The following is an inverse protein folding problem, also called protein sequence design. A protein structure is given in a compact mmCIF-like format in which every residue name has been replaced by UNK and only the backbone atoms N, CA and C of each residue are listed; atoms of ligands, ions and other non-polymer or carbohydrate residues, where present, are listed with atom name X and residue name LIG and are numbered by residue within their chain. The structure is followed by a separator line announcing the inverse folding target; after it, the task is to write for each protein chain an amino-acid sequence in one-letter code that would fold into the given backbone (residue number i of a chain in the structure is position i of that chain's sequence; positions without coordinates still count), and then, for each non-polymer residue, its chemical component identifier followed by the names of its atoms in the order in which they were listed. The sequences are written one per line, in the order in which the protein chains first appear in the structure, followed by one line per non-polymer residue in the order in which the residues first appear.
data_IF_679769604967
#
_entry.id   IF_679769604967
#
_cell.length_a   1.000
_cell.length_b   1.000
_cell.length_c   1.000
_cell.angle_alpha   90.00
_cell.angle_beta   90.00
_cell.angle_gamma   90.00
#
_symmetry.space_group_name_H-M   'P 1'
#
loop_
_entity.id
_entity.type
_entity.pdbx_description
1 polymer ?
#
# COMPACT_ATOMS: atom_id res chain seq x y z
N UNK A 1 -7.86 -1.85 8.73
CA UNK A 1 -8.65 -3.52 8.07
C UNK A 1 -7.69 -4.48 9.12
N UNK A 2 -8.20 -4.47 10.48
CA UNK A 2 -7.88 -5.39 11.38
C UNK A 2 -8.52 -6.71 11.73
N UNK A 3 -8.39 -7.24 10.34
CA UNK A 3 -8.86 -8.91 10.78
C UNK A 3 -7.83 -9.66 10.20
N UNK A 4 -7.77 -10.69 11.04
CA UNK A 4 -6.73 -11.64 10.81
C UNK A 4 -7.07 -12.18 9.53
N UNK A 5 -6.14 -13.13 9.19
CA UNK A 5 -5.60 -13.61 8.08
C UNK A 5 -6.38 -14.93 7.75
N UNK A 6 -6.90 -15.24 9.13
CA UNK A 6 -7.53 -16.20 8.80
C UNK A 6 -9.18 -16.39 8.48
N UNK A 7 -9.42 -14.96 9.15
CA UNK A 7 -10.87 -14.42 8.37
C UNK A 7 -11.04 -14.48 6.19
N UNK A 8 -9.82 -14.05 5.65
CA UNK A 8 -9.16 -13.99 4.52
C UNK A 8 -9.32 -15.78 4.17
N UNK A 9 -8.68 -16.24 4.67
CA UNK A 9 -8.46 -17.58 4.17
C UNK A 9 -9.69 -18.95 4.56
N UNK A 10 -10.37 -18.02 5.15
CA UNK A 10 -11.67 -18.83 5.45
C UNK A 10 -13.22 -18.50 4.32
N UNK A 11 -13.04 -17.37 3.97
CA UNK A 11 -13.73 -17.06 2.85
C UNK A 11 -13.50 -17.58 1.75
N UNK A 12 -11.66 -17.87 1.26
CA UNK A 12 -11.38 -17.87 0.36
C UNK A 12 -10.89 -20.17 0.11
N UNK A 13 -11.62 -20.56 1.32
CA UNK A 13 -11.61 -22.34 1.22
C UNK A 13 -9.74 -22.54 1.22
N UNK A 14 -8.54 -21.73 2.17
CA UNK A 14 -7.89 -21.72 2.54
C UNK A 14 -7.30 -22.40 3.81
N UNK A 15 -8.36 -22.35 4.61
CA UNK A 15 -7.67 -22.44 6.39
C UNK A 15 -6.54 -23.62 6.36
N UNK A 16 -6.73 -23.94 5.35
CA UNK A 16 -5.36 -25.30 5.58
C UNK A 16 -4.18 -24.66 5.55
N UNK A 17 -3.71 -23.49 5.32
CA UNK A 17 -2.73 -22.86 4.69
C UNK A 17 -2.23 -21.94 6.01
N UNK A 18 -2.77 -21.66 6.80
CA UNK A 18 -2.89 -20.76 8.31
C UNK A 18 -1.65 -20.70 8.14
N UNK A 19 -1.05 -21.80 9.38
CA UNK A 19 -0.01 -21.96 9.44
C UNK A 19 1.27 -21.90 8.65
N UNK A 20 1.07 -22.13 7.40
CA UNK A 20 2.35 -21.82 5.99
C UNK A 20 2.24 -19.71 5.89
N UNK A 21 0.85 -19.19 6.31
CA UNK A 21 0.71 -18.12 6.30
C UNK A 21 1.53 -17.33 7.29
N UNK A 22 1.36 -18.05 8.76
CA UNK A 22 1.95 -17.06 10.17
C UNK A 22 2.89 -17.58 9.93
N UNK A 23 3.55 -18.62 9.05
CA UNK A 23 5.03 -18.31 9.04
C UNK A 23 5.77 -17.82 8.54
N UNK A 24 5.27 -17.30 7.26
CA UNK A 24 6.20 -16.39 6.33
C UNK A 24 5.54 -14.64 7.37
N UNK A 25 4.93 -15.00 8.57
CA UNK A 25 4.55 -13.62 8.75
C UNK A 25 3.65 -12.74 8.34
N UNK A 26 2.69 -13.72 7.89
CA UNK A 26 1.48 -12.60 7.77
C UNK A 26 0.52 -13.26 8.44
N UNK A 27 0.06 -12.72 9.65
CA UNK A 27 -1.07 -12.69 10.50
C UNK A 27 -2.26 -12.14 10.40
N UNK A 28 -2.26 -11.17 9.84
CA UNK A 28 -2.61 -10.24 9.52
C UNK A 28 -3.81 -9.79 7.91
N UNK A 29 -4.60 -9.37 7.49
CA UNK A 29 -5.11 -9.17 6.19
C UNK A 29 -4.68 -7.64 5.88
N UNK A 30 -4.31 -7.45 6.61
CA UNK A 30 -2.82 -5.79 6.35
C UNK A 30 -1.83 -6.45 5.52
N UNK A 31 -1.59 -7.35 6.33
CA UNK A 31 0.08 -7.98 5.90
C UNK A 31 0.17 -8.68 4.40
N UNK A 32 -1.04 -9.51 4.13
CA UNK A 32 -1.26 -9.59 2.69
C UNK A 32 -0.88 -8.68 1.29
N UNK A 33 -1.07 -7.26 1.86
CA UNK A 33 -0.64 -5.96 0.92
C UNK A 33 0.31 -6.73 -0.04
N UNK A 34 1.64 -6.51 0.51
CA UNK A 34 2.81 -6.80 0.58
C UNK A 34 3.31 -8.32 0.14
N UNK A 35 2.52 -9.37 0.39
CA UNK A 35 2.84 -10.45 -0.03
C UNK A 35 2.54 -10.49 -2.02
N UNK A 36 3.62 -11.04 -2.76
CA UNK A 36 3.59 -11.04 -4.10
C UNK A 36 3.04 -12.71 -4.33
N UNK A 37 2.87 -12.83 -5.55
CA UNK A 37 2.39 -13.91 -5.88
C UNK A 37 3.11 -15.10 -6.35
N UNK A 38 4.53 -14.59 -5.99
CA UNK A 38 5.52 -15.98 -6.35
C UNK A 38 5.95 -16.33 -4.39
N UNK A 39 5.37 -15.83 -3.60
CA UNK A 39 5.61 -15.91 -2.44
C UNK A 39 4.19 -16.96 -2.04
N UNK A 40 3.43 -16.73 -2.45
CA UNK A 40 2.27 -17.54 -2.47
C UNK A 40 2.51 -18.81 -2.88
N UNK A 41 2.80 -19.28 -4.26
CA UNK A 41 3.09 -20.20 -5.23
C UNK A 41 3.97 -21.03 -4.46
N UNK A 42 5.56 -20.52 -4.00
CA UNK A 42 6.60 -21.01 -3.76
C UNK A 42 6.61 -21.78 -2.25
N UNK A 43 6.27 -20.44 -1.63
CA UNK A 43 6.32 -20.71 0.01
C UNK A 43 5.38 -20.98 0.54
N UNK A 44 4.15 -21.01 0.44
CA UNK A 44 2.98 -21.37 0.53
C UNK A 44 2.36 -22.47 0.06
N UNK A 45 2.93 -22.73 -1.05
CA UNK A 45 2.37 -23.75 -1.84
C UNK A 45 0.88 -23.59 -2.33
N UNK A 46 0.82 -22.28 -2.79
CA UNK A 46 -0.75 -22.14 -3.37
C UNK A 46 -0.58 -22.65 -4.78
N UNK A 47 -1.34 -23.32 -5.35
CA UNK A 47 -2.08 -23.24 -6.82
C UNK A 47 -2.20 -21.74 -7.58
N UNK A 48 -1.72 -21.27 -8.74
CA UNK A 48 -2.36 -20.47 -9.84
C UNK A 48 -3.81 -19.64 -9.37
N UNK A 49 -4.48 -20.91 -9.65
CA UNK A 49 -5.32 -20.72 -9.53
C UNK A 49 -6.24 -20.52 -7.97
N UNK A 50 -5.80 -20.97 -6.59
CA UNK A 50 -5.97 -20.47 -5.85
C UNK A 50 -5.53 -19.05 -4.98
N UNK A 51 -4.10 -18.96 -5.84
CA UNK A 51 -3.49 -17.21 -5.42
C UNK A 51 -4.50 -16.43 -6.03
N UNK A 52 -5.14 -16.66 -7.61
CA UNK A 52 -6.03 -16.07 -8.15
C UNK A 52 -7.42 -15.80 -7.41
N UNK A 53 -7.78 -16.76 -6.54
CA UNK A 53 -8.98 -16.90 -5.92
C UNK A 53 -9.02 -15.83 -4.40
N UNK A 54 -7.78 -16.39 -4.05
CA UNK A 54 -7.63 -15.12 -2.89
C UNK A 54 -7.66 -13.42 -3.02
N UNK A 55 -6.97 -13.26 -4.42
CA UNK A 55 -6.40 -11.76 -4.73
C UNK A 55 -7.52 -11.50 -4.71
N UNK A 56 -8.62 -12.30 -5.20
CA UNK A 56 -10.28 -11.19 -5.87
C UNK A 56 -11.06 -11.30 -4.46
N UNK A 57 -10.69 -12.30 -3.45
CA UNK A 57 -11.71 -12.07 -1.97
C UNK A 57 -11.07 -10.82 -1.59
N UNK A 58 -9.69 -10.82 -1.84
CA UNK A 58 -8.97 -9.57 -0.71
C UNK A 58 -9.31 -8.46 -1.70
N UNK A 59 -9.34 -8.13 -2.79
CA UNK A 59 -10.19 -6.97 -3.46
C UNK A 59 -11.16 -6.80 -2.92
N UNK A 60 -11.99 -7.96 -3.03
CA UNK A 60 -13.59 -7.62 -2.71
C UNK A 60 -13.77 -7.06 -1.23
N UNK A 61 -12.68 -7.73 0.15
CA UNK A 61 -12.96 -7.13 1.05
C UNK A 61 -12.04 -5.92 1.58
N UNK A 62 -11.05 -5.39 0.52
CA UNK A 62 -10.87 -3.96 0.36
C UNK A 62 -11.87 -2.65 0.00
N UNK A 63 -12.65 -3.44 -1.29
CA UNK A 63 -13.95 -2.49 -1.54
C UNK A 63 -15.05 -2.38 -0.49
N UNK A 64 -15.50 -3.57 0.02
CA UNK A 64 -16.25 -3.43 1.28
C UNK A 64 -15.73 -2.75 2.10
N UNK A 65 -14.31 -2.35 2.58
CA UNK A 65 -13.90 -1.53 3.87
C UNK A 65 -13.98 0.15 3.09
N UNK A 66 -13.69 0.16 2.13
CA UNK A 66 -14.16 1.68 1.83
C UNK A 66 -15.20 2.27 1.72
N UNK A 67 -16.57 0.98 1.53
CA UNK A 67 -17.85 2.06 1.64
C UNK A 67 -17.96 1.57 3.15
N UNK A 68 -17.80 0.82 3.91
CA UNK A 68 -17.78 0.97 5.19
C UNK A 68 -17.35 1.96 6.27
N UNK A 69 -17.34 3.26 5.73
CA UNK A 69 -16.32 4.11 6.96
C UNK A 69 -17.46 5.15 7.43
N UNK A 70 -18.74 4.42 7.20
CA UNK A 70 -20.08 5.07 8.14
C UNK A 70 -20.46 4.17 8.69
N UNK A 71 -21.10 4.61 10.13
CA UNK A 71 -21.66 3.22 11.09
C UNK A 71 -20.23 2.77 11.32
N UNK A 72 -20.04 2.69 13.04
CA UNK A 72 -19.69 1.73 13.87
C UNK A 72 -20.85 1.37 15.02
N UNK A 73 -20.67 0.01 15.17
CA UNK A 73 -20.91 -0.87 16.55
C UNK A 73 -20.67 -1.62 16.40
N UNK A 74 -20.04 -2.95 16.75
CA UNK A 74 -20.11 -2.85 18.70
C UNK A 74 -19.73 -4.70 18.75
N UNK A 75 -18.78 -4.54 20.16
CA UNK A 75 -19.83 -6.15 20.63
C UNK A 75 -18.60 -7.56 20.37
N UNK A 76 -18.69 -8.24 21.37
CA UNK A 76 -17.27 -9.31 21.79
C UNK A 76 -17.34 -10.39 22.23
N UNK A 77 -15.99 -10.94 22.29
CA UNK A 77 -15.72 -12.06 23.19
C UNK A 77 -16.46 -13.20 22.31
N UNK A 78 -15.65 -14.52 22.40
CA UNK A 78 -14.83 -15.29 23.52
C UNK A 78 -14.24 -16.89 23.02
N UNK A 79 -13.71 -17.30 24.29
CA UNK A 79 -13.00 -18.45 24.88
C UNK A 79 -12.52 -19.81 23.39
N UNK A 80 -11.47 -19.92 23.75
CA UNK A 80 -10.63 -20.92 23.16
C UNK A 80 -11.65 -22.82 23.91
N UNK A 81 -10.91 -23.34 22.93
CA UNK A 81 -9.87 -24.42 24.12
C UNK A 81 -9.01 -25.47 24.08
N UNK A 82 -8.36 -25.68 24.92
CA UNK A 82 -6.88 -26.02 25.01
C UNK A 82 -6.42 -27.46 24.48
N UNK A 83 -5.67 -27.84 23.84
CA UNK A 83 -5.50 -29.44 23.00
C UNK A 83 -3.67 -29.85 23.81
N UNK A 84 -3.82 -30.74 24.30
CA UNK A 84 -2.94 -31.58 25.60
C UNK A 84 -1.39 -32.18 24.92
N UNK A 85 -0.46 -31.80 25.52
CA UNK A 85 0.90 -32.39 24.78
C UNK A 85 1.06 -34.04 25.40
N UNK A 86 0.91 -34.67 24.21
CA UNK A 86 1.71 -35.86 24.55
C UNK A 86 3.02 -35.93 24.66
N UNK A 87 3.55 -36.43 25.35
CA UNK A 87 5.03 -36.59 25.36
C UNK A 87 5.10 -38.44 25.19
N UNK A 88 6.29 -38.60 23.86
CA UNK A 88 6.50 -39.95 23.69
C UNK A 88 7.64 -40.11 24.42
N UNK A 89 7.38 -40.63 25.09
CA UNK A 89 8.82 -41.43 25.87
C UNK A 89 9.54 -42.78 24.91
N UNK A 90 10.83 -43.37 24.59
CA UNK A 90 10.96 -44.35 24.17
C UNK A 90 12.74 -44.33 25.19
N UNK A 91 12.93 -46.21 25.71
CA UNK A 91 13.84 -45.98 26.16
C UNK A 91 14.03 -46.89 25.81
N UNK A 92 15.56 -47.48 25.44
CA UNK A 92 16.20 -48.41 24.35
C UNK A 92 17.38 -48.02 25.34
N UNK A 93 18.01 -49.56 25.50
CA UNK A 93 19.89 -50.14 26.44
C UNK A 93 20.26 -49.84 25.32
N UNK A 94 21.54 -49.67 25.95
CA UNK A 94 23.03 -50.14 26.33
C UNK A 94 24.16 -49.69 24.96
N UNK A 95 25.21 -49.05 25.12
CA UNK A 95 26.21 -49.63 24.01
C UNK A 95 27.32 -48.40 23.95
N UNK A 96 27.81 -48.18 25.17
CA UNK A 96 29.13 -47.56 24.69
C UNK A 96 29.79 -47.92 23.65
N UNK A 97 30.98 -47.22 22.61
CA UNK A 97 30.98 -45.42 23.11
C UNK A 97 31.94 -45.51 21.81
N UNK A 98 32.40 -44.91 20.65
CA UNK A 98 33.78 -44.31 19.44
C UNK A 98 33.41 -42.75 19.39
N UNK A 99 33.54 -41.70 20.27
CA UNK A 99 33.63 -40.65 19.72
C UNK A 99 35.23 -40.27 18.58
N UNK A 100 34.90 -40.60 17.47
CA UNK A 100 35.31 -39.92 16.26
C UNK A 100 35.07 -38.20 16.45
N UNK A 101 36.78 -37.86 17.22
CA UNK A 101 36.21 -36.13 17.40
C UNK A 101 36.43 -35.72 16.14
N UNK A 102 35.80 -35.61 15.10
CA UNK A 102 35.87 -34.77 13.76
C UNK A 102 35.82 -33.25 14.26
N UNK A 103 36.83 -33.14 14.15
CA UNK A 103 37.24 -31.18 13.83
C UNK A 103 36.60 -30.17 13.39
N UNK A 104 36.43 -29.47 14.22
CA UNK A 104 35.56 -28.05 14.03
C UNK A 104 34.54 -28.19 13.01
N UNK A 105 32.83 -28.61 13.13
CA UNK A 105 32.08 -27.94 12.99
C UNK A 105 32.16 -26.38 12.59
N UNK A 106 31.87 -25.77 11.57
CA UNK A 106 31.72 -24.09 11.63
C UNK A 106 30.66 -24.01 12.83
N UNK A 107 30.99 -23.20 13.65
CA UNK A 107 30.16 -23.01 14.92
C UNK A 107 29.22 -21.75 14.42
N UNK A 108 28.07 -22.52 13.97
CA UNK A 108 26.98 -22.20 13.42
C UNK A 108 26.28 -21.34 14.33
N UNK A 109 26.35 -19.95 13.96
CA UNK A 109 26.24 -18.73 14.43
C UNK A 109 24.92 -19.04 15.33
N UNK A 110 24.42 -18.12 16.60
CA UNK A 110 23.37 -18.84 17.53
C UNK A 110 22.19 -18.63 16.50
N UNK A 111 21.82 -17.68 15.75
CA UNK A 111 20.83 -17.19 15.28
C UNK A 111 20.48 -17.60 14.09
N UNK A 112 21.06 -18.43 13.11
CA UNK A 112 21.24 -19.29 12.07
C UNK A 112 19.86 -20.27 12.12
N UNK A 113 19.35 -20.42 12.94
CA UNK A 113 18.05 -21.77 13.52
C UNK A 113 16.95 -20.40 13.51
N UNK A 114 17.19 -19.22 13.38
CA UNK A 114 15.88 -17.95 13.22
C UNK A 114 15.71 -17.70 11.47
N UNK A 115 16.82 -18.21 10.80
CA UNK A 115 16.62 -17.81 9.30
C UNK A 115 15.86 -18.50 8.39
N UNK A 116 14.86 -18.04 7.86
CA UNK A 116 14.53 -18.53 6.32
C UNK A 116 14.77 -19.56 5.46
N UNK A 117 14.54 -20.78 5.38
CA UNK A 117 15.56 -21.67 4.55
C UNK A 117 14.64 -20.70 2.71
N UNK A 118 15.71 -21.15 2.09
CA UNK A 118 15.64 -21.09 0.39
C UNK A 118 14.75 -19.91 -0.10
N UNK A 119 15.96 -18.19 0.94
CA UNK A 119 15.13 -16.86 0.19
C UNK A 119 15.38 -16.65 -0.93
N UNK A 120 14.00 -16.74 -1.63
CA UNK A 120 14.26 -16.46 -3.08
C UNK A 120 13.58 -15.15 -3.17
N UNK A 121 12.38 -14.84 -2.37
CA UNK A 121 12.01 -13.57 -2.90
C UNK A 121 12.63 -12.35 -1.88
N UNK A 122 12.14 -11.11 -2.57
CA UNK A 122 12.96 -9.60 -2.14
C UNK A 122 12.61 -10.05 -0.27
N UNK A 123 11.24 -10.20 0.03
CA UNK A 123 10.78 -10.61 1.68
C UNK A 123 11.75 -11.51 2.21
N UNK A 124 11.73 -12.73 1.94
CA UNK A 124 12.47 -13.44 2.17
C UNK A 124 13.98 -13.18 2.56
N UNK A 125 14.37 -12.76 1.41
CA UNK A 125 15.96 -12.07 2.22
C UNK A 125 15.97 -10.89 2.64
N UNK A 126 15.19 -10.40 2.66
CA UNK A 126 14.78 -8.60 3.60
C UNK A 126 15.27 -9.91 5.13
N UNK A 127 13.73 -10.39 5.15
CA UNK A 127 13.59 -11.24 6.67
C UNK A 127 15.19 -11.56 7.17
N UNK A 128 15.67 -12.30 6.25
CA UNK A 128 17.06 -13.08 6.90
C UNK A 128 18.13 -12.10 7.09
N UNK A 129 17.70 -10.87 6.78
CA UNK A 129 19.51 -10.10 6.73
C UNK A 129 19.34 -9.10 8.00
N UNK A 130 18.01 -9.17 8.94
CA UNK A 130 17.34 -8.23 9.70
C UNK A 130 17.86 -9.14 10.89
N UNK A 131 17.84 -10.25 10.49
CA UNK A 131 18.32 -11.39 11.85
C UNK A 131 19.29 -11.51 13.11
N UNK A 132 20.25 -11.35 12.52
CA UNK A 132 21.68 -10.71 13.10
C UNK A 132 21.30 -10.10 14.06
N UNK A 133 21.31 -8.81 13.44
CA UNK A 133 20.94 -7.54 14.10
C UNK A 133 19.92 -7.56 15.49
N UNK A 134 18.43 -8.11 15.20
CA UNK A 134 17.74 -7.96 16.10
C UNK A 134 18.01 -9.05 17.39
N UNK A 135 18.66 -10.45 16.97
CA UNK A 135 19.05 -11.12 17.94
C UNK A 135 20.26 -10.59 18.64
N UNK A 136 21.26 -10.22 18.28
CA UNK A 136 22.51 -9.44 19.20
C UNK A 136 21.75 -8.40 20.02
N UNK A 137 21.07 -7.78 19.52
CA UNK A 137 20.26 -6.70 20.40
C UNK A 137 18.97 -7.00 21.59
N UNK A 138 17.96 -7.87 21.28
CA UNK A 138 17.07 -8.23 21.78
C UNK A 138 16.83 -9.60 22.43
N UNK A 139 17.97 -10.65 22.23
CA UNK A 139 17.54 -11.82 22.41
C UNK A 139 17.63 -11.82 23.96
N UNK A 140 18.20 -11.31 24.76
CA UNK A 140 18.92 -11.02 25.70
C UNK A 140 17.65 -10.83 26.73
N UNK A 141 17.06 -10.04 26.38
CA UNK A 141 15.73 -9.09 27.01
C UNK A 141 14.38 -10.26 26.90
N UNK A 142 14.10 -11.20 25.43
CA UNK A 142 13.12 -11.27 24.94
C UNK A 142 13.22 -12.97 24.99
N UNK A 143 14.17 -13.53 25.25
CA UNK A 143 14.57 -15.20 25.23
C UNK A 143 12.99 -15.96 25.36
N UNK A 144 12.12 -16.14 26.45
CA UNK A 144 11.10 -16.58 25.92
C UNK A 144 10.22 -16.39 24.74
N UNK A 145 9.72 -15.19 24.66
CA UNK A 145 9.44 -14.69 23.48
C UNK A 145 9.66 -14.20 22.13
N UNK A 146 11.06 -14.67 21.62
CA UNK A 146 11.97 -13.94 20.81
C UNK A 146 11.45 -14.49 19.26
N UNK A 147 10.65 -15.61 19.16
CA UNK A 147 10.90 -15.96 17.84
C UNK A 147 9.32 -15.21 17.41
N UNK A 148 8.43 -14.57 18.46
CA UNK A 148 7.23 -13.79 18.10
C UNK A 148 7.73 -12.42 18.13
N UNK A 149 8.61 -11.45 18.54
CA UNK A 149 9.60 -10.58 18.52
C UNK A 149 10.02 -10.42 17.37
N UNK A 150 10.58 -11.44 16.79
CA UNK A 150 11.54 -11.22 15.57
C UNK A 150 10.64 -11.48 14.47
N UNK A 151 9.20 -12.27 14.49
CA UNK A 151 8.48 -12.15 13.41
C UNK A 151 7.77 -10.65 12.70
N UNK A 152 7.05 -10.38 14.52
CA UNK A 152 6.79 -8.94 14.32
C UNK A 152 7.69 -7.80 13.95
N UNK A 153 8.52 -7.91 14.41
CA UNK A 153 10.15 -7.14 13.61
C UNK A 153 10.05 -7.02 12.44
N UNK A 154 10.36 -8.53 11.50
CA UNK A 154 10.79 -8.55 9.91
C UNK A 154 9.53 -8.15 9.71
N UNK A 155 8.29 -8.10 9.71
CA UNK A 155 7.49 -7.41 9.58
C UNK A 155 7.59 -6.22 9.20
N UNK A 156 7.06 -5.12 10.32
CA UNK A 156 7.29 -3.91 10.35
C UNK A 156 8.13 -3.63 9.93
N UNK A 157 9.20 -3.80 10.50
CA UNK A 157 10.29 -3.68 9.55
C UNK A 157 10.52 -3.35 7.62
N UNK A 158 9.71 -4.71 6.92
CA UNK A 158 9.31 -4.35 5.71
C UNK A 158 8.34 -3.89 5.19
N UNK A 159 7.33 -3.95 5.91
CA UNK A 159 5.87 -3.00 5.46
C UNK A 159 6.69 -1.60 5.75
N UNK A 160 7.37 -0.98 6.59
CA UNK A 160 7.72 0.51 6.41
C UNK A 160 8.80 0.37 5.36
N UNK A 161 9.97 -0.32 4.84
CA UNK A 161 10.30 -0.22 3.87
C UNK A 161 9.98 -0.40 2.73
N UNK A 162 9.15 -1.63 2.59
CA UNK A 162 7.97 -1.06 1.23
C UNK A 162 7.14 -0.02 1.14
N UNK A 163 6.81 0.72 2.00
CA UNK A 163 6.04 2.10 2.10
C UNK A 163 7.07 3.16 1.67
N UNK A 164 8.13 3.15 2.25
CA UNK A 164 9.19 4.15 1.88
C UNK A 164 9.41 4.07 0.26
N UNK A 165 10.05 2.64 -0.44
CA UNK A 165 10.16 2.30 -1.46
C UNK A 165 8.97 3.17 -2.77
N UNK A 166 8.18 2.87 -2.17
CA UNK A 166 6.77 3.27 -2.94
C UNK A 166 6.67 4.58 -3.09
N UNK A 167 6.60 5.28 -1.50
CA UNK A 167 7.17 6.84 -1.72
C UNK A 167 8.02 7.18 -2.30
N UNK A 168 9.16 6.72 -2.65
CA UNK A 168 10.83 7.07 -3.25
C UNK A 168 10.38 7.01 -4.35
N UNK A 169 9.77 6.18 -5.22
CA UNK A 169 9.38 5.31 -6.73
C UNK A 169 7.98 6.53 -6.92
N UNK A 170 7.08 6.94 -6.00
CA UNK A 170 6.81 7.84 -6.03
C UNK A 170 7.11 9.32 -6.70
N UNK A 171 7.89 10.41 -5.66
CA UNK A 171 9.02 11.19 -5.59
C UNK A 171 9.20 10.95 -6.87
N UNK A 172 10.08 9.99 -6.99
CA UNK A 172 11.18 10.10 -8.54
C UNK A 172 10.32 10.39 -9.69
N UNK A 173 8.96 9.63 -9.24
CA UNK A 173 8.25 9.76 -10.64
C UNK A 173 7.66 11.25 -11.02
N UNK A 174 7.02 11.60 -9.75
CA UNK A 174 6.90 13.04 -9.94
C UNK A 174 7.70 13.70 -10.22
N UNK A 175 9.20 14.36 -9.48
CA UNK A 175 9.83 15.36 -9.44
C UNK A 175 11.19 14.94 -10.81
N UNK A 176 11.51 13.82 -11.47
CA UNK A 176 12.67 13.58 -11.84
C UNK A 176 12.09 12.69 -13.82
N UNK A 177 10.78 12.11 -13.58
CA UNK A 177 10.47 10.97 -14.52
C UNK A 177 10.18 12.10 -15.83
N UNK A 178 11.03 12.16 -16.67
CA UNK A 178 10.50 13.41 -18.20
C UNK A 178 9.91 12.49 -18.87
N UNK A 179 9.67 11.37 -18.50
CA UNK A 179 8.62 10.56 -19.68
C UNK A 179 7.30 11.38 -19.06
N UNK A 180 7.29 10.80 -18.10
CA UNK A 180 5.81 10.93 -17.03
C UNK A 180 5.10 12.49 -17.38
N UNK A 181 4.08 12.86 -17.96
CA UNK A 181 3.40 14.03 -18.48
C UNK A 181 2.70 14.98 -17.31
N UNK A 182 2.90 14.61 -16.08
CA UNK A 182 2.19 15.10 -14.88
C UNK A 182 4.13 15.46 -14.26
N UNK A 183 4.82 14.65 -14.03
CA UNK A 183 6.68 15.66 -14.06
C UNK A 183 7.00 16.67 -15.31
N UNK A 184 6.42 16.48 -16.42
CA UNK A 184 7.28 17.57 -17.21
C UNK A 184 5.85 18.96 -16.88
N UNK A 185 4.43 18.58 -16.50
CA UNK A 185 4.08 19.99 -16.07
C UNK A 185 4.67 20.48 -14.61
N UNK A 186 4.88 19.52 -13.46
CA UNK A 186 5.29 20.04 -12.30
C UNK A 186 6.66 20.89 -12.62
N UNK A 187 7.68 20.42 -13.86
CA UNK A 187 9.05 20.96 -13.73
C UNK A 187 9.07 22.30 -14.56
N UNK A 188 7.91 22.44 -15.52
CA UNK A 188 7.06 23.78 -15.89
C UNK A 188 6.70 25.05 -15.25
N UNK A 189 6.11 24.30 -14.42
CA UNK A 189 5.70 25.11 -13.44
C UNK A 189 6.04 25.73 -12.31
N UNK A 190 7.15 24.74 -11.85
CA UNK A 190 8.24 25.20 -11.38
C UNK A 190 9.57 26.13 -11.52
N UNK A 191 9.48 26.23 -13.13
CA UNK A 191 10.52 27.16 -14.01
C UNK A 191 9.48 28.48 -13.76
N UNK A 192 8.38 28.49 -13.19
CA UNK A 192 7.54 29.78 -13.65
C UNK A 192 6.04 29.82 -14.45
N UNK A 193 5.57 31.15 -15.08
CA UNK A 193 4.45 31.51 -15.63
C UNK A 193 5.16 31.93 -16.83
N UNK A 194 6.24 31.50 -17.55
CA UNK A 194 6.83 31.86 -18.88
C UNK A 194 6.19 31.00 -19.81
N UNK A 195 5.73 31.53 -20.85
CA UNK A 195 4.77 30.22 -22.09
C UNK A 195 3.64 29.76 -21.93
N UNK A 196 3.42 29.92 -20.76
CA UNK A 196 1.85 29.94 -20.30
C UNK A 196 0.80 30.13 -21.28
N UNK A 197 -0.36 29.98 -21.49
CA UNK A 197 -1.16 30.36 -22.47
C UNK A 197 -2.40 30.68 -22.48
N UNK A 198 -3.02 30.33 -21.30
CA UNK A 198 -4.64 30.45 -20.88
C UNK A 198 -4.89 30.06 -19.98
N UNK A 199 -5.93 29.35 -19.67
CA UNK A 199 -6.93 28.91 -18.95
C UNK A 199 -6.28 27.18 -18.62
N UNK A 200 -6.35 26.62 -19.89
CA UNK A 200 -5.78 25.08 -19.43
C UNK A 200 -4.43 24.66 -18.94
N UNK A 201 -3.81 26.31 -18.84
CA UNK A 201 -2.17 25.81 -18.14
C UNK A 201 -2.84 25.99 -16.07
N UNK A 202 -3.59 26.56 -16.29
CA UNK A 202 -4.30 27.01 -14.53
C UNK A 202 -4.91 25.45 -14.40
N UNK A 203 -5.47 24.87 -15.03
CA UNK A 203 -5.76 23.46 -14.71
C UNK A 203 -5.13 22.47 -14.22
N UNK A 204 -4.21 22.53 -15.87
CA UNK A 204 -2.51 21.78 -15.08
C UNK A 204 -2.46 21.49 -14.13
N UNK A 205 -1.95 23.05 -13.61
CA UNK A 205 -1.38 22.90 -12.65
C UNK A 205 -1.84 22.82 -11.19
N UNK A 206 -3.20 23.23 -11.13
CA UNK A 206 -4.44 22.77 -10.30
C UNK A 206 -3.79 21.16 -10.00
N UNK A 207 -4.13 20.20 -11.28
CA UNK A 207 -4.16 18.87 -11.25
C UNK A 207 -2.60 18.37 -10.37
N UNK A 208 -1.37 18.73 -11.14
CA UNK A 208 -0.24 18.76 -10.97
C UNK A 208 0.18 18.91 -9.39
N UNK A 209 -0.58 20.30 -8.66
CA UNK A 209 -0.36 20.54 -7.19
C UNK A 209 -1.25 19.37 -6.70
N UNK A 210 -2.53 18.95 -7.07
CA UNK A 210 -3.35 18.14 -6.22
C UNK A 210 -2.40 16.75 -6.12
N UNK A 211 -1.75 16.20 -7.22
CA UNK A 211 -0.49 15.01 -7.12
C UNK A 211 0.41 15.44 -6.22
N UNK A 212 0.99 15.90 -6.04
CA UNK A 212 2.28 16.73 -5.34
C UNK A 212 2.19 16.70 -4.18
N UNK A 213 0.39 16.62 -3.60
CA UNK A 213 0.27 17.40 -2.21
C UNK A 213 -0.48 16.24 -2.05
N UNK A 214 -1.12 15.31 -2.95
CA UNK A 214 -1.02 13.58 -2.02
C UNK A 214 -0.10 12.72 -1.58
N UNK A 215 0.87 12.67 -2.68
CA UNK A 215 2.68 12.05 -2.28
C UNK A 215 2.87 13.33 -0.82
N UNK A 216 2.77 14.53 -0.74
CA UNK A 216 3.38 15.00 0.51
C UNK A 216 2.60 14.67 1.57
N UNK A 217 1.25 14.72 1.55
CA UNK A 217 0.25 13.89 2.75
C UNK A 217 0.70 12.39 3.09
N UNK A 218 0.94 11.82 2.31
CA UNK A 218 1.06 10.31 1.94
C UNK A 218 3.03 10.22 3.32
N UNK A 219 3.96 10.62 2.71
CA UNK A 219 4.73 11.03 3.47
C UNK A 219 5.08 11.61 5.17
N UNK A 220 4.20 12.88 5.26
CA UNK A 220 3.45 13.56 6.41
C UNK A 220 2.96 12.18 7.42
N UNK A 221 2.27 11.42 7.04
CA UNK A 221 1.01 10.58 7.68
C UNK A 221 2.29 9.20 7.82
N UNK A 222 3.07 8.73 6.84
CA UNK A 222 4.58 7.75 7.57
C UNK A 222 5.33 8.04 8.45
N UNK A 223 5.67 9.70 8.22
CA UNK A 223 6.34 10.51 9.42
C UNK A 223 6.09 9.91 11.02
N UNK A 224 4.52 10.42 10.77
CA UNK A 224 3.51 10.69 11.69
C UNK A 224 3.30 9.07 12.44
N UNK A 225 3.08 8.02 11.80
CA UNK A 225 3.75 6.84 11.94
C UNK A 225 4.70 5.95 12.65
N UNK A 226 6.00 6.81 12.09
CA UNK A 226 7.32 6.34 12.43
C UNK A 226 7.35 6.88 14.30
N UNK A 227 6.69 8.50 13.75
CA UNK A 227 7.16 8.97 15.29
C UNK A 227 6.54 8.15 16.60
N UNK A 228 5.15 8.23 16.20
CA UNK A 228 4.49 7.18 17.22
C UNK A 228 5.24 5.73 17.73
N UNK A 229 5.42 5.17 16.66
CA UNK A 229 6.21 3.86 16.79
C UNK A 229 7.57 4.18 17.32
N UNK A 230 7.74 4.92 17.59
CA UNK A 230 9.05 5.55 18.50
C UNK A 230 8.55 5.76 19.65
N UNK A 231 7.79 6.64 19.80
CA UNK A 231 7.42 7.49 21.12
C UNK A 231 7.44 5.65 22.00
N UNK A 232 6.39 4.70 21.79
CA UNK A 232 6.46 3.17 21.98
C UNK A 232 7.27 2.68 23.16
N UNK A 233 8.92 2.77 22.02
CA UNK A 233 9.95 2.08 22.24
C UNK A 233 10.71 2.62 24.09
N UNK A 234 10.11 3.76 24.40
CA UNK A 234 10.06 4.46 25.67
C UNK A 234 9.25 3.75 27.05
N UNK A 235 9.76 3.76 28.19
CA UNK A 235 8.88 3.40 29.21
C UNK A 235 8.30 4.66 29.61
N UNK A 236 7.10 4.55 30.72
CA UNK A 236 6.46 5.91 31.06
C UNK A 236 7.36 6.88 32.15
N UNK A 237 8.84 6.23 32.34
CA UNK A 237 9.89 7.01 32.71
C UNK A 237 10.66 8.04 31.89
N UNK A 238 10.47 7.46 30.53
CA UNK A 238 11.29 8.48 29.46
C UNK A 238 12.38 7.34 29.09
N UNK A 239 12.54 6.04 29.67
CA UNK A 239 13.61 5.73 29.87
C UNK A 239 13.64 4.57 28.52
N UNK A 240 14.89 4.27 27.58
CA UNK A 240 14.64 3.64 26.19
C UNK A 240 15.04 2.23 27.15
N UNK A 241 13.46 1.38 26.17
CA UNK A 241 13.53 -0.05 26.52
C UNK A 241 14.93 -0.62 26.18
N UNK A 242 15.42 -2.15 27.44
CA UNK A 242 17.08 -2.41 26.76
C UNK A 242 16.53 -3.13 25.54
N UNK A 243 16.05 -3.57 25.14
CA UNK A 243 15.81 -4.07 23.56
C UNK A 243 15.48 -3.63 22.56
N UNK A 244 15.25 -2.18 22.82
CA UNK A 244 15.09 -1.43 21.52
C UNK A 244 15.86 -0.99 21.41
N UNK A 245 17.41 -0.82 21.32
CA UNK A 245 18.21 0.00 20.82
C UNK A 245 18.42 0.31 19.11
N UNK A 246 18.34 -0.91 18.75
CA UNK A 246 17.94 -1.87 17.14
C UNK A 246 16.89 -0.95 16.41
N UNK A 247 16.01 -1.41 17.17
CA UNK A 247 14.82 -0.96 16.75
C UNK A 247 14.61 0.89 16.43
N UNK A 248 14.99 1.51 17.79
CA UNK A 248 15.25 2.76 17.71
C UNK A 248 15.94 3.33 16.36
N UNK A 249 17.09 2.60 16.60
CA UNK A 249 17.92 3.07 15.20
C UNK A 249 17.52 2.29 14.33
N UNK A 250 16.55 1.43 13.06
CA UNK A 250 15.98 1.59 12.15
C UNK A 250 15.16 2.34 12.41
N UNK A 251 14.45 2.68 13.15
CA UNK A 251 13.07 4.12 12.99
C UNK A 251 13.65 5.38 12.56
N UNK A 252 15.32 5.66 13.51
CA UNK A 252 15.83 7.00 12.58
C UNK A 252 16.11 7.27 11.34
N UNK A 253 16.68 5.69 10.59
CA UNK A 253 16.97 5.58 9.79
C UNK A 253 15.89 6.15 8.63
N UNK A 254 14.93 5.63 8.68
CA UNK A 254 13.79 5.04 8.33
C UNK A 254 13.29 6.91 8.44
N UNK A 255 13.14 7.57 9.16
CA UNK A 255 12.71 8.72 9.26
C UNK A 255 13.62 9.44 8.39
N UNK A 256 14.49 9.87 8.58
CA UNK A 256 15.81 10.44 7.81
C UNK A 256 15.28 10.27 6.41
N UNK A 257 15.31 9.26 5.82
CA UNK A 257 14.64 8.52 4.52
C UNK A 257 13.38 9.46 4.49
N UNK A 258 12.64 9.13 4.61
CA UNK A 258 11.28 9.51 4.55
C UNK A 258 11.50 11.45 4.76
N UNK A 259 11.85 12.12 5.83
CA UNK A 259 11.90 13.46 6.08
C UNK A 259 12.75 13.99 4.36
N UNK A 260 13.91 13.48 4.12
CA UNK A 260 14.43 13.72 2.79
C UNK A 260 13.00 13.59 1.48
N UNK A 261 12.41 13.40 1.40
CA UNK A 261 11.27 13.12 0.18
C UNK A 261 10.11 13.69 0.90
N UNK A 262 9.60 14.26 1.72
CA UNK A 262 9.26 15.13 2.17
C UNK A 262 9.43 16.40 2.19
N UNK A 263 10.97 16.72 1.80
CA UNK A 263 11.37 17.71 1.92
C UNK A 263 11.29 18.22 0.67
N UNK A 264 11.64 17.55 -0.44
CA UNK A 264 11.75 18.08 -1.77
C UNK A 264 9.85 17.97 -2.20
N UNK A 265 9.12 17.70 -1.89
CA UNK A 265 8.11 17.25 -2.28
C UNK A 265 7.43 18.92 -1.71
N UNK A 266 7.57 18.95 -0.43
CA UNK A 266 7.42 20.31 0.03
C UNK A 266 7.64 21.68 -1.12
N UNK A 267 8.79 21.38 -1.48
CA UNK A 267 9.79 22.37 -2.30
C UNK A 267 8.92 22.36 -3.71
N UNK A 268 8.63 21.75 -4.06
CA UNK A 268 7.72 21.34 -5.17
C UNK A 268 6.22 21.85 -4.82
N UNK A 269 5.63 21.69 -4.02
CA UNK A 269 4.22 22.00 -3.48
C UNK A 269 3.80 23.43 -3.68
N UNK A 270 5.07 23.95 -2.33
CA UNK A 270 5.24 25.76 -2.09
C UNK A 270 5.47 26.86 -3.63
N UNK A 271 6.28 25.98 -4.68
CA UNK A 271 6.70 26.32 -5.71
C UNK A 271 5.43 26.30 -7.15
N UNK A 272 4.64 25.40 -6.92
CA UNK A 272 3.41 24.76 -7.82
C UNK A 272 2.21 26.09 -7.22
N UNK A 273 1.84 25.94 -5.87
CA UNK A 273 1.37 26.95 -4.93
C UNK A 273 1.27 28.45 -5.53
N UNK A 274 2.58 29.08 -5.50
CA UNK A 274 3.33 30.30 -6.09
C UNK A 274 2.86 30.65 -7.39
N UNK A 275 3.18 29.85 -8.27
CA UNK A 275 2.90 29.69 -9.87
C UNK A 275 1.54 29.52 -10.04
N UNK A 276 0.06 28.87 -9.16
CA UNK A 276 -0.76 28.61 -9.58
C UNK A 276 -1.35 29.79 -9.17
N UNK A 277 -0.71 30.73 -7.94
CA UNK A 277 -2.01 32.38 -7.55
C UNK A 277 -1.25 33.35 -8.70
N UNK A 278 -0.13 32.87 -9.46
CA UNK A 278 0.18 34.06 -10.34
C UNK A 278 -0.20 33.77 -11.47
N UNK A 279 -0.76 32.37 -12.33
CA UNK A 279 -1.62 32.06 -13.46
C UNK A 279 -3.16 32.24 -12.88
N UNK A 280 -3.52 32.55 -11.71
CA UNK A 280 -4.98 32.69 -11.34
C UNK A 280 -5.00 33.92 -12.05
N UNK A 281 -4.07 34.93 -11.37
CA UNK A 281 -4.06 36.50 -11.22
C UNK A 281 -3.58 36.80 -12.92
N UNK A 282 -3.13 36.23 -13.55
CA UNK A 282 -2.91 36.54 -15.20
C UNK A 282 -4.18 35.91 -15.95
N UNK A 283 -4.81 34.53 -15.70
CA UNK A 283 -5.93 33.97 -16.39
C UNK A 283 -7.08 33.97 -15.20
N UNK A 284 -7.85 35.17 -15.17
CA UNK A 284 -8.70 34.60 -13.99
C UNK A 284 -9.80 34.17 -14.62
N UNK A 285 -10.45 33.25 -14.15
CA UNK A 285 -11.94 31.82 -14.69
C UNK A 285 -12.64 33.01 -14.98
N UNK A 286 -13.25 32.74 -16.22
CA UNK A 286 -14.63 33.90 -16.19
C UNK A 286 -16.12 32.94 -15.42
N UNK A 287 -15.77 33.18 -14.12
CA UNK A 287 -17.13 33.06 -13.34
C UNK A 287 -18.49 33.50 -14.03
N UNK A 288 -18.78 32.52 -14.54
CA UNK A 288 -20.41 31.98 -14.74
C UNK A 288 -20.98 31.50 -16.10
N UNK A 289 -20.13 31.64 -17.60
CA UNK A 289 -20.44 31.54 -19.07
C UNK A 289 -20.54 30.01 -19.08
N UNK A 290 -20.10 28.87 -18.84
CA UNK A 290 -19.63 27.45 -19.17
C UNK A 290 -21.25 26.82 -18.38
N UNK A 291 -21.96 27.28 -17.82
CA UNK A 291 -23.16 26.51 -17.31
C UNK A 291 -24.12 26.88 -18.19
N UNK A 292 -24.15 28.02 -18.62
CA UNK A 292 -25.07 28.84 -20.15
C UNK A 292 -24.97 28.11 -21.09
N UNK A 293 -23.64 28.41 -21.53
CA UNK A 293 -23.00 27.94 -22.85
C UNK A 293 -23.22 26.31 -22.91
N UNK A 294 -23.24 25.65 -22.05
CA UNK A 294 -23.76 24.17 -21.77
C UNK A 294 -24.73 23.81 -21.87
N UNK A 295 -25.51 24.62 -21.14
CA UNK A 295 -27.53 25.03 -21.17
C UNK A 295 -28.18 25.09 -22.80
N UNK A 296 -27.52 26.38 -23.56
CA UNK A 296 -27.44 26.73 -24.93
C UNK A 296 -26.89 25.90 -25.71
N UNK A 297 -26.07 24.88 -25.83
CA UNK A 297 -25.66 24.01 -26.54
C UNK A 297 -26.93 22.17 -26.62
N UNK A 298 -27.02 22.14 -25.18
CA UNK A 298 -27.91 21.26 -24.82
C UNK A 298 -29.93 21.57 -25.43
N UNK A 299 -29.94 22.98 -25.36
CA UNK A 299 -31.28 23.68 -25.93
C UNK A 299 -31.32 23.24 -27.18
N UNK A 300 -29.94 23.88 -27.88
CA UNK A 300 -29.74 23.75 -29.42
C UNK A 300 -30.10 22.31 -30.34
N UNK A 301 -29.14 21.47 -29.06
CA UNK A 301 -29.43 19.83 -29.76
C UNK A 301 -30.79 19.82 -29.69
N UNK A 302 -31.86 20.10 -28.60
CA UNK A 302 -32.97 19.59 -28.74
C UNK A 302 -34.14 20.35 -29.42
N UNK A 303 -34.07 21.34 -29.87
CA UNK A 303 -34.36 22.06 -31.11
C UNK A 303 -34.03 21.75 -32.39
N UNK A 304 -32.93 21.09 -32.74
CA UNK A 304 -32.12 20.58 -33.85
C UNK A 304 -33.27 19.13 -34.21
N UNK A 305 -33.25 18.10 -32.77
CA UNK A 305 -33.79 16.83 -32.91
C UNK A 305 -35.72 17.36 -33.54
N UNK A 306 -36.01 18.31 -32.87
CA UNK A 306 -37.38 18.71 -32.91
C UNK A 306 -37.76 18.93 -34.40
N UNK A 307 -36.67 19.90 -34.97
CA UNK A 307 -37.02 20.15 -36.26
C UNK A 307 -36.58 18.87 -37.24
N UNK A 308 -35.65 18.24 -37.05
CA UNK A 308 -35.78 16.61 -37.84
C UNK A 308 -36.72 15.83 -38.09
N UNK A 309 -37.49 15.92 -36.70
CA UNK A 309 -38.62 15.20 -36.57
C UNK A 309 -39.62 15.76 -36.97
N UNK A 310 -40.44 16.93 -37.12
CA UNK A 310 -41.34 17.56 -38.34
C UNK A 310 -41.00 17.47 -39.38
N UNK A 311 -40.04 17.43 -39.72
CA UNK A 311 -39.46 17.30 -41.11
C UNK A 311 -39.78 16.32 -41.28
N UNK A 312 -39.77 15.10 -40.89
CA UNK A 312 -39.53 13.33 -41.61
C UNK A 312 -41.67 13.30 -40.91
N UNK A 313 -42.07 13.64 -40.16
CA UNK A 313 -43.32 13.42 -40.28
C UNK A 313 -43.99 14.22 -41.59
N UNK A 314 -43.64 15.30 -41.55
CA UNK A 314 -44.61 16.15 -42.67
C UNK A 314 -43.99 15.76 -44.46
N UNK A 315 -43.07 14.93 -44.51
CA UNK A 315 -42.34 13.87 -45.43
C UNK A 315 -42.89 12.55 -45.56
N UNK A 316 -43.71 12.13 -44.51
CA UNK A 316 -44.66 10.94 -44.15
C UNK A 316 -45.74 11.42 -44.73
N UNK A 317 -46.23 12.50 -44.21
CA UNK A 317 -47.56 12.66 -44.33
C UNK A 317 -47.88 12.98 -46.23
N UNK A 318 -46.60 13.69 -46.59
CA UNK A 318 -46.81 14.14 -48.44
C UNK A 318 -46.73 12.72 -48.83
N UNK A 319 -45.73 11.67 -48.31
CA UNK A 319 -45.78 10.33 -49.17
C UNK A 319 -47.42 9.36 -48.73
N UNK A 320 -47.87 9.70 -48.04
CA UNK A 320 -49.36 9.25 -47.46
C UNK A 320 -50.15 9.65 -48.19
N UNK A 321 -50.23 11.18 -48.68
CA UNK A 321 -50.85 11.78 -49.34
C UNK A 321 -50.98 11.66 -51.11
N UNK A 322 -49.74 10.83 -51.74
CA UNK A 322 -49.59 10.32 -52.74
C UNK A 322 -49.79 9.25 -52.76
N UNK A 323 -49.66 7.98 -52.21
CA UNK A 323 -50.33 6.78 -52.21
C UNK A 323 -51.60 6.61 -52.47
N UNK A 324 -52.10 7.74 -51.67
CA UNK A 324 -53.87 7.66 -51.83
C UNK A 324 -54.31 8.36 -53.11
N UNK A 325 -53.46 9.40 -53.86
CA UNK A 325 -54.31 9.85 -54.48
C UNK A 325 -53.58 8.29 -55.90
N UNK A 326 -52.93 7.49 -55.73
CA UNK A 326 -52.29 6.68 -56.96
C UNK A 326 -53.61 5.59 -56.85
N UNK A 327 -54.46 4.99 -55.77
CA UNK A 327 -55.51 4.34 -55.64
C UNK A 327 -57.11 4.91 -56.20
#
# INVERSE_FOLDING_TARGET
MDKEIDYLLTKADLSNYTDNFKQIGVAKVEHFLDVDDETLERDIGLTKIQTRRLRRFFAQIQGESKQRGTSSEGVTSASAPKKRKQAILSFGRSGQLQVLRNDSAPEKKPWEKYLLPNPHTERLKFYNSVVPQIYESSFVSKQAGFKQYLLEQQQMRWQLNTKIKALSDKENNLLRNENWGVCQNIMKFMSGVDGCKGSGDVAKCESSLTTVNEAFNSASDLLSFIDNRRKNLYTEEHTLRSFASDELKYFQEAQERVKAIHQELQKASNALTTTLMSLKRKFPSPMGNNGQSRRKKKENKRKVKKIKEKRLHQRAAILEKTYLKKR
#
